data_IF_718121468419
#
_entry.id   IF_718121468419
#
_cell.length_a   1.000
_cell.length_b   1.000
_cell.length_c   1.000
_cell.angle_alpha   90.00
_cell.angle_beta   90.00
_cell.angle_gamma   90.00
#
_symmetry.space_group_name_H-M   'P 1'
#
loop_
_entity.id
_entity.type
_entity.pdbx_description
1 polymer ?
#
# COMPACT_ATOMS: atom_id res chain seq x y z
N UNK A 1 22.61 3.84 35.10
CA UNK A 1 23.98 3.29 33.79
C UNK A 1 22.51 2.18 34.26
N UNK A 2 21.56 1.79 33.37
CA UNK A 2 21.19 1.09 33.42
C UNK A 2 21.46 -0.29 32.14
N UNK A 3 22.03 -1.47 32.46
CA UNK A 3 22.62 -2.64 31.88
C UNK A 3 21.02 -2.81 30.78
N UNK A 4 21.51 -2.22 29.49
CA UNK A 4 20.69 -2.93 28.32
C UNK A 4 21.37 -4.44 28.35
N UNK A 5 20.69 -5.32 28.76
CA UNK A 5 21.13 -6.90 28.85
C UNK A 5 19.99 -7.34 27.26
N UNK A 6 20.65 -7.39 26.33
CA UNK A 6 20.32 -7.82 25.00
C UNK A 6 20.57 -9.05 24.90
N UNK A 7 19.09 -9.99 24.91
CA UNK A 7 19.32 -11.59 24.47
C UNK A 7 20.11 -11.98 22.87
N UNK A 8 21.10 -12.27 22.80
CA UNK A 8 21.38 -12.44 21.92
C UNK A 8 21.19 -13.24 20.57
N UNK A 9 21.76 -12.64 19.18
CA UNK A 9 21.42 -12.81 17.90
C UNK A 9 20.56 -11.71 17.35
N UNK A 10 21.17 -10.59 17.16
CA UNK A 10 20.38 -9.41 16.11
C UNK A 10 20.27 -10.34 15.48
N UNK A 11 18.93 -10.12 14.63
CA UNK A 11 18.67 -10.90 13.27
C UNK A 11 19.61 -9.92 12.21
N UNK A 12 19.59 -10.20 11.14
CA UNK A 12 20.90 -9.20 10.07
C UNK A 12 19.96 -7.87 9.89
N UNK A 13 21.03 -7.25 10.35
CA UNK A 13 20.68 -5.50 10.34
C UNK A 13 21.29 -5.46 9.27
N UNK A 14 20.48 -4.75 8.18
CA UNK A 14 20.38 -4.81 6.49
C UNK A 14 21.26 -3.41 6.55
N UNK A 15 22.42 -3.79 6.31
CA UNK A 15 23.62 -2.22 6.00
C UNK A 15 22.93 -1.25 5.09
N UNK A 16 22.15 -0.14 5.36
CA UNK A 16 21.29 0.54 4.06
C UNK A 16 22.31 1.72 4.15
N UNK A 17 23.49 1.97 5.35
CA UNK A 17 23.83 3.26 5.54
C UNK A 17 25.21 3.43 4.19
N UNK A 18 25.34 2.56 2.89
CA UNK A 18 26.39 2.75 2.38
C UNK A 18 25.85 2.38 0.90
N UNK A 19 24.71 2.69 0.91
CA UNK A 19 24.09 1.60 -0.88
C UNK A 19 23.51 2.88 -1.01
N UNK A 20 23.89 2.82 -2.32
CA UNK A 20 23.14 3.95 -3.18
C UNK A 20 21.74 3.48 -3.66
N UNK A 21 20.97 4.87 -3.66
CA UNK A 21 19.65 3.95 -4.24
C UNK A 21 19.72 3.27 -5.59
N UNK A 22 20.16 3.52 -6.39
CA UNK A 22 20.09 3.01 -7.66
C UNK A 22 20.71 1.12 -7.79
N UNK A 23 21.60 1.13 -7.19
CA UNK A 23 22.14 0.08 -6.16
C UNK A 23 20.63 -0.80 -5.59
N UNK A 24 19.74 -0.31 -4.94
CA UNK A 24 18.95 -1.03 -4.46
C UNK A 24 17.70 -1.33 -5.04
N UNK A 25 17.51 -0.37 -6.01
CA UNK A 25 16.75 -0.89 -7.24
C UNK A 25 17.06 -1.50 -8.18
N UNK A 26 18.63 -2.02 -8.78
CA UNK A 26 19.19 -2.57 -9.45
C UNK A 26 18.58 -4.32 -8.75
N UNK A 27 18.60 -4.26 -7.46
CA UNK A 27 18.49 -5.54 -6.71
C UNK A 27 16.86 -5.78 -6.85
N UNK A 28 16.20 -4.97 -6.65
CA UNK A 28 14.45 -5.05 -6.42
C UNK A 28 13.83 -5.42 -8.40
N UNK A 29 14.65 -4.87 -9.06
CA UNK A 29 14.51 -5.30 -10.39
C UNK A 29 14.91 -6.81 -11.04
N UNK A 30 15.96 -7.44 -9.90
CA UNK A 30 15.97 -8.50 -10.04
C UNK A 30 15.18 -9.67 -9.24
N UNK A 31 15.10 -8.82 -8.19
CA UNK A 31 13.92 -10.13 -7.51
C UNK A 31 12.52 -9.82 -7.81
N UNK A 32 12.18 -8.95 -8.18
CA UNK A 32 10.57 -8.54 -8.67
C UNK A 32 10.22 -9.48 -10.11
N UNK A 33 11.62 -9.98 -10.65
CA UNK A 33 11.28 -11.34 -11.27
C UNK A 33 10.82 -12.84 -11.34
N UNK A 34 11.48 -12.82 -10.03
CA UNK A 34 10.75 -13.96 -9.23
C UNK A 34 9.38 -14.08 -7.99
N UNK A 35 9.40 -12.30 -7.54
CA UNK A 35 9.07 -12.56 -6.61
C UNK A 35 8.18 -11.40 -7.05
N UNK A 36 6.90 -10.88 -7.69
CA UNK A 36 6.17 -9.53 -8.11
C UNK A 36 6.25 -9.10 -6.87
N UNK A 37 6.41 -7.69 -6.96
CA UNK A 37 6.41 -6.39 -6.00
C UNK A 37 5.31 -5.82 -6.08
N UNK A 38 4.40 -5.89 -4.71
CA UNK A 38 3.32 -4.95 -4.51
C UNK A 38 3.27 -3.78 -3.95
N UNK A 39 2.50 -2.46 -4.07
CA UNK A 39 2.70 -1.83 -2.91
C UNK A 39 0.91 -1.46 -2.48
N UNK A 40 0.77 -1.40 -1.02
CA UNK A 40 -0.69 -0.99 -0.60
C UNK A 40 0.02 1.03 -0.20
N UNK A 41 -1.13 1.58 -0.69
CA UNK A 41 -1.09 3.26 -0.53
C UNK A 41 -2.83 3.34 0.71
N UNK A 42 -2.66 2.95 1.81
CA UNK A 42 -3.89 3.36 2.51
C UNK A 42 -4.25 5.02 2.75
N UNK A 43 -4.90 5.34 2.40
CA UNK A 43 -5.57 6.92 1.75
C UNK A 43 -6.53 7.81 2.64
N UNK A 44 -6.26 8.51 2.95
CA UNK A 44 -7.90 9.61 3.18
C UNK A 44 -8.29 10.20 1.97
N UNK A 45 -9.39 10.47 1.23
CA UNK A 45 -9.69 11.58 0.19
C UNK A 45 -8.63 13.15 0.51
N UNK A 46 -8.93 13.08 1.52
CA UNK A 46 -8.60 14.70 1.87
C UNK A 46 -6.57 14.64 1.76
N UNK A 47 -6.05 13.53 1.92
CA UNK A 47 -4.61 13.21 1.65
C UNK A 47 -4.29 13.84 -0.16
N UNK A 48 -5.17 13.50 -1.17
CA UNK A 48 -4.86 13.96 -2.15
C UNK A 48 -5.12 15.56 -2.56
N UNK A 49 -5.44 16.27 -1.88
CA UNK A 49 -5.39 17.68 -1.92
C UNK A 49 -4.05 17.90 -0.92
N UNK A 50 -3.52 17.09 -0.58
CA UNK A 50 -1.98 17.17 0.32
C UNK A 50 -0.85 18.05 -0.63
N UNK A 51 0.46 18.04 0.12
CA UNK A 51 1.25 18.03 -1.10
C UNK A 51 2.31 17.07 -0.83
N UNK A 52 2.10 15.99 0.08
CA UNK A 52 2.33 14.77 0.25
C UNK A 52 2.39 13.96 -0.59
N UNK A 53 1.15 13.25 -0.88
CA UNK A 53 0.41 12.49 -1.71
C UNK A 53 1.04 12.55 -3.20
N UNK A 54 1.08 13.56 -3.79
CA UNK A 54 1.27 14.06 -5.33
C UNK A 54 2.96 13.73 -5.59
N UNK A 55 3.63 14.38 -4.61
CA UNK A 55 4.72 13.83 -4.63
C UNK A 55 5.19 12.52 -4.56
N UNK A 56 4.39 11.66 -3.65
CA UNK A 56 5.09 10.54 -3.67
C UNK A 56 4.09 9.42 -4.63
N UNK A 57 3.31 10.32 -5.36
CA UNK A 57 2.69 9.25 -6.65
C UNK A 57 3.94 9.68 -8.05
N UNK A 58 4.44 10.92 -7.63
CA UNK A 58 5.80 11.39 -8.67
C UNK A 58 6.69 10.51 -8.99
N UNK A 59 7.18 10.16 -7.03
CA UNK A 59 8.23 8.96 -7.33
C UNK A 59 7.66 7.55 -7.72
N UNK A 60 7.31 7.21 -6.94
CA UNK A 60 6.32 5.71 -8.16
C UNK A 60 6.32 5.68 -8.96
N UNK A 61 5.65 6.90 -10.04
CA UNK A 61 5.43 6.92 -11.46
C UNK A 61 6.89 6.30 -11.85
N UNK A 62 8.37 6.79 -11.33
CA UNK A 62 9.22 6.21 -11.68
C UNK A 62 9.94 4.88 -11.97
N UNK A 63 9.52 4.18 -10.43
CA UNK A 63 9.99 3.07 -10.04
C UNK A 63 9.61 2.00 -10.82
N UNK A 64 10.43 1.18 -11.81
CA UNK A 64 10.01 0.10 -12.58
C UNK A 64 9.94 -1.19 -12.01
N UNK A 65 9.85 -1.45 -10.70
CA UNK A 65 9.98 -2.71 -9.87
C UNK A 65 8.66 -3.05 -9.18
N UNK A 66 7.53 -2.47 -9.47
CA UNK A 66 6.07 -2.59 -9.01
C UNK A 66 4.92 -3.18 -10.11
N UNK A 67 4.63 -4.48 -9.71
CA UNK A 67 3.77 -4.78 -10.60
C UNK A 67 2.54 -4.74 -10.33
N UNK A 68 2.32 -3.97 -9.10
CA UNK A 68 0.75 -3.44 -8.77
C UNK A 68 0.72 -2.30 -7.60
N UNK A 69 -0.10 -1.64 -7.92
CA UNK A 69 -0.05 -0.26 -6.43
C UNK A 69 -1.63 -0.56 -6.08
N UNK A 70 -1.94 -1.01 -4.72
CA UNK A 70 -2.90 -0.65 -4.64
C UNK A 70 -3.56 -0.40 -3.57
N UNK A 71 -4.61 1.21 -4.02
CA UNK A 71 -4.88 2.41 -3.02
C UNK A 71 -5.83 1.65 -2.66
N UNK A 72 -6.59 2.52 -0.76
CA UNK A 72 -6.96 2.24 -0.26
C UNK A 72 -7.57 3.36 0.08
N UNK A 73 -9.34 3.75 -0.49
CA UNK A 73 -9.49 5.13 0.19
C UNK A 73 -10.52 5.30 0.49
N UNK A 74 -10.63 6.09 1.74
CA UNK A 74 -11.40 6.11 2.68
C UNK A 74 -12.09 7.67 2.72
N UNK A 75 -13.06 8.01 3.39
CA UNK A 75 -13.63 9.43 3.20
C UNK A 75 -13.96 9.70 2.28
N UNK A 76 -14.54 9.08 1.25
CA UNK A 76 -14.72 9.68 -0.43
C UNK A 76 -15.89 9.42 0.01
N UNK A 77 -16.77 10.30 -0.85
CA UNK A 77 -18.27 10.43 -1.86
C UNK A 77 -17.70 9.97 -3.49
N UNK A 78 -18.83 9.04 -3.96
CA UNK A 78 -18.59 9.14 -5.60
C UNK A 78 -18.02 10.03 -6.72
N UNK A 79 -18.32 11.27 -6.08
CA UNK A 79 -17.38 12.02 -7.02
C UNK A 79 -16.23 12.20 -7.02
N UNK A 80 -15.46 11.93 -5.68
CA UNK A 80 -14.17 12.13 -4.83
C UNK A 80 -13.59 10.56 -5.28
N UNK A 81 -14.01 10.11 -5.26
CA UNK A 81 -13.73 8.17 -5.82
C UNK A 81 -13.21 8.74 -7.42
N UNK A 82 -14.49 9.13 -7.92
CA UNK A 82 -14.01 9.85 -9.67
C UNK A 82 -12.71 10.25 -9.81
N UNK A 83 -12.77 11.45 -8.97
CA UNK A 83 -11.62 12.44 -9.28
C UNK A 83 -10.37 11.58 -8.46
N UNK A 84 -10.55 10.52 -7.52
CA UNK A 84 -9.40 9.47 -7.21
C UNK A 84 -8.74 8.66 -8.18
N UNK A 85 -9.80 8.39 -9.12
CA UNK A 85 -9.03 7.80 -9.98
C UNK A 85 -8.66 8.06 -11.22
N UNK A 86 -8.92 9.41 -11.43
CA UNK A 86 -8.41 10.52 -12.23
C UNK A 86 -6.78 10.64 -11.96
N UNK A 87 -6.52 11.24 -10.56
CA UNK A 87 -5.53 11.37 -10.14
C UNK A 87 -4.43 10.74 -9.87
N UNK A 88 -4.92 9.10 -9.73
CA UNK A 88 -3.90 7.83 -9.91
C UNK A 88 -3.24 7.31 -11.55
N UNK A 89 -4.36 8.18 -12.37
CA UNK A 89 -4.10 7.40 -13.70
C UNK A 89 -2.76 7.54 -13.96
N UNK A 90 -1.85 8.92 -13.07
CA UNK A 90 -1.18 9.33 -13.65
C UNK A 90 0.13 8.17 -13.69
N UNK A 91 -0.37 6.91 -12.64
CA UNK A 91 0.77 5.79 -12.86
C UNK A 91 0.95 5.22 -13.37
N UNK A 92 2.01 4.83 -14.91
CA UNK A 92 2.31 4.01 -15.42
C UNK A 92 1.97 2.37 -15.22
N UNK A 93 2.46 2.17 -13.69
CA UNK A 93 2.18 1.17 -13.29
C UNK A 93 0.85 0.55 -13.32
N UNK A 94 0.29 -1.07 -13.42
CA UNK A 94 -1.17 -1.22 -12.83
C UNK A 94 -1.58 -0.99 -11.88
N UNK A 95 -2.45 -0.25 -11.35
CA UNK A 95 -3.19 0.00 -9.98
C UNK A 95 -4.36 0.11 -10.05
N UNK A 96 -5.32 0.05 -8.57
CA UNK A 96 -6.26 -0.36 -8.52
C UNK A 96 -6.51 0.48 -6.98
N UNK A 97 -7.57 1.48 -6.91
CA UNK A 97 -8.42 2.21 -6.22
C UNK A 97 -9.67 1.66 -5.58
N UNK A 98 -9.37 0.86 -4.32
CA UNK A 98 -10.57 0.35 -3.75
C UNK A 98 -11.21 1.57 -2.85
N UNK A 99 -12.19 1.78 -3.07
CA UNK A 99 -12.91 2.75 -2.13
C UNK A 99 -14.02 1.66 -0.86
N UNK A 100 -12.88 2.32 0.17
CA UNK A 100 -13.84 1.37 0.99
C UNK A 100 -14.91 2.08 1.76
N UNK A 101 -15.31 2.97 1.33
CA UNK A 101 -16.56 3.37 1.90
C UNK A 101 -17.61 2.79 0.89
N UNK A 102 -17.29 3.14 0.20
CA UNK A 102 -17.76 2.57 -1.56
C UNK A 102 -19.06 1.36 -1.17
N UNK A 103 -20.05 1.77 -1.97
CA UNK A 103 -21.20 0.53 -2.22
C UNK A 103 -20.87 -1.22 -2.11
N UNK A 104 -20.05 -1.18 -3.15
CA UNK A 104 -19.13 -2.54 -3.08
C UNK A 104 -18.49 -2.96 -2.21
N UNK A 105 -17.32 -2.05 -1.59
CA UNK A 105 -17.03 -2.75 -0.33
C UNK A 105 -17.17 -2.93 1.20
N UNK A 106 -18.86 -2.04 0.71
CA UNK A 106 -19.66 -2.17 2.28
C UNK A 106 -20.36 -2.86 2.14
N UNK A 107 -21.06 -3.78 1.05
CA UNK A 107 -21.42 -5.07 0.80
C UNK A 107 -20.63 -6.10 0.90
N UNK A 108 -19.33 -5.86 0.95
CA UNK A 108 -18.36 -7.19 0.69
C UNK A 108 -18.19 -7.34 2.47
N UNK A 109 -18.21 -6.04 3.04
CA UNK A 109 -17.80 -5.90 4.46
C UNK A 109 -18.85 -6.86 5.25
N UNK A 110 -19.94 -6.36 4.83
CA UNK A 110 -21.65 -6.74 5.38
C UNK A 110 -21.52 -8.46 5.50
N UNK A 111 -20.68 -9.15 4.49
CA UNK A 111 -20.90 -10.45 4.16
C UNK A 111 -19.90 -10.95 5.44
N UNK A 112 -18.28 -9.92 5.23
CA UNK A 112 -17.58 -10.58 5.95
C UNK A 112 -17.93 -10.44 7.78
N UNK A 113 -18.94 -9.54 8.00
CA UNK A 113 -19.01 -9.31 9.55
C UNK A 113 -19.89 -10.31 9.68
N UNK A 114 -20.77 -10.67 9.11
CA UNK A 114 -22.04 -11.35 8.92
C UNK A 114 -21.54 -13.24 9.25
N UNK A 115 -20.28 -13.10 9.21
CA UNK A 115 -18.86 -14.19 9.14
C UNK A 115 -17.91 -13.91 10.16
N UNK A 116 -18.32 -12.90 10.85
CA UNK A 116 -17.04 -12.09 12.09
C UNK A 116 -15.81 -12.60 11.69
N UNK A 117 -15.50 -12.04 10.29
CA UNK A 117 -14.37 -11.68 9.38
C UNK A 117 -14.15 -10.41 9.33
N UNK A 118 -15.14 -9.61 9.42
CA UNK A 118 -14.40 -8.19 9.05
C UNK A 118 -13.69 -7.59 10.41
N UNK A 119 -12.67 -6.60 9.89
CA UNK A 119 -12.35 -5.35 10.86
C UNK A 119 -13.49 -4.66 11.53
N UNK A 120 -13.44 -4.49 12.69
CA UNK A 120 -14.59 -4.09 13.53
C UNK A 120 -14.22 -2.62 13.80
N UNK A 121 -13.23 -2.24 13.50
CA UNK A 121 -12.93 -1.10 14.44
C UNK A 121 -12.20 0.22 12.50
N UNK A 122 -13.08 1.30 12.38
CA UNK A 122 -12.59 2.42 11.56
C UNK A 122 -10.73 2.72 11.52
N UNK A 123 -10.64 3.31 10.41
CA UNK A 123 -9.60 3.49 10.33
C UNK A 123 -8.60 3.04 9.61
N UNK A 124 -7.31 3.36 9.81
CA UNK A 124 -6.24 3.01 8.83
C UNK A 124 -5.70 1.60 8.53
N UNK A 125 -6.01 0.72 10.10
CA UNK A 125 -6.25 -0.97 9.96
C UNK A 125 -6.86 -1.55 8.90
N UNK A 126 -8.03 -0.96 9.11
CA UNK A 126 -9.17 -1.23 8.23
C UNK A 126 -9.16 -0.99 6.74
N UNK A 127 -8.59 -0.34 6.35
CA UNK A 127 -8.54 0.00 4.88
C UNK A 127 -6.96 -1.13 4.31
N UNK A 128 -5.99 -0.70 5.76
CA UNK A 128 -4.93 -2.05 5.05
C UNK A 128 -5.39 -2.97 4.70
N UNK A 129 -6.29 -4.05 5.87
CA UNK A 129 -6.73 -5.54 5.63
C UNK A 129 -7.47 -5.46 4.36
N UNK A 130 -8.56 -4.67 4.04
CA UNK A 130 -9.53 -5.03 3.21
C UNK A 130 -8.24 -5.11 1.45
N UNK A 131 -7.38 -3.78 1.52
CA UNK A 131 -6.20 -3.91 0.15
C UNK A 131 -5.59 -5.26 0.35
N UNK A 132 -4.89 -5.44 1.62
CA UNK A 132 -4.22 -6.79 1.77
C UNK A 132 -5.11 -8.12 0.98
N UNK A 133 -6.31 -8.05 1.45
CA UNK A 133 -7.91 -9.11 0.95
C UNK A 133 -7.55 -9.19 -0.27
N UNK A 134 -7.88 -7.68 -1.01
CA UNK A 134 -7.76 -7.43 -2.63
C UNK A 134 -5.87 -8.63 -3.10
N UNK A 135 -5.15 -7.56 -2.61
CA UNK A 135 -4.05 -8.12 -3.23
C UNK A 135 -3.27 -9.85 -3.11
N UNK A 136 -4.00 -10.47 -2.13
CA UNK A 136 -3.70 -11.53 -1.74
C UNK A 136 -5.36 -12.44 -3.15
N UNK A 137 -5.95 -12.10 -3.36
CA UNK A 137 -7.40 -11.87 -4.13
C UNK A 137 -7.14 -11.78 -5.75
N UNK A 138 -6.12 -10.69 -5.94
CA UNK A 138 -5.36 -10.80 -7.50
C UNK A 138 -4.47 -11.45 -7.43
N UNK A 139 -3.76 -12.21 -6.74
CA UNK A 139 -2.70 -12.67 -7.42
C UNK A 139 -1.20 -11.90 -7.92
N UNK A 140 -1.01 -11.06 -7.79
CA UNK A 140 -0.34 -9.85 -8.83
C UNK A 140 0.63 -10.12 -8.22
N UNK A 141 0.78 -9.81 -6.93
CA UNK A 141 1.80 -9.37 -5.77
C UNK A 141 2.28 -10.60 -4.97
N UNK A 142 3.33 -11.07 -4.69
CA UNK A 142 4.16 -11.96 -3.90
C UNK A 142 4.70 -11.38 -2.80
N UNK A 143 5.39 -10.19 -2.51
CA UNK A 143 5.72 -9.33 -1.91
C UNK A 143 5.04 -8.04 -1.55
N UNK A 144 4.36 -7.59 -0.39
CA UNK A 144 3.95 -6.22 -0.27
C UNK A 144 5.16 -5.65 0.57
N UNK A 145 4.66 -4.24 0.07
CA UNK A 145 5.35 -2.68 0.81
C UNK A 145 4.17 -2.15 1.14
N UNK A 146 3.90 -1.75 2.28
CA UNK A 146 2.88 -0.76 3.14
C UNK A 146 3.59 0.90 3.20
N UNK A 147 3.14 1.68 2.97
CA UNK A 147 3.51 3.26 2.65
C UNK A 147 2.53 4.05 3.03
N UNK A 148 2.91 4.63 4.06
CA UNK A 148 1.95 5.98 4.25
C UNK A 148 1.70 7.17 3.29
N UNK A 149 0.88 7.67 3.28
CA UNK A 149 0.00 8.57 2.72
C UNK A 149 0.26 10.07 3.19
N UNK A 150 0.85 9.96 4.70
CA UNK A 150 1.36 11.85 4.72
C UNK A 150 2.67 12.21 4.97
#
# INVERSE_FOLDING_TARGET
>A
MGDFYQNGIITTLHNLAHRSVEELEAELLVFSRTRPLGLILPSLYSELEGAALPHIVQELAQVPYLAEIVIGLDQADEAQYRSALDFFSTLPQRHRVLWNDGPRLRALDAELEARDLAPREAGKGRNVWYCMGYTLASGRAESVALHDCD
#
